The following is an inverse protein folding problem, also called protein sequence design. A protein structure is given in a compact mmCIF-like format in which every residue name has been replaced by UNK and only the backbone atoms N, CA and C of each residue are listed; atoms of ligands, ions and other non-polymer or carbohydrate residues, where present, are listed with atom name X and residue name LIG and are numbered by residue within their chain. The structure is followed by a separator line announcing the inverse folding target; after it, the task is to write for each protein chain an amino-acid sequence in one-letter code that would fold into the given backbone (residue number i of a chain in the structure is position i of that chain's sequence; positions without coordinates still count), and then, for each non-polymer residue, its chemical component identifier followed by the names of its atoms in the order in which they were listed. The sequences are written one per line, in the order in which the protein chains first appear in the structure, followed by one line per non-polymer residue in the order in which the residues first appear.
data_IF_943674102807
#
_entry.id   IF_943674102807
#
_cell.length_a   1.000
_cell.length_b   1.000
_cell.length_c   1.000
_cell.angle_alpha   90.00
_cell.angle_beta   90.00
_cell.angle_gamma   90.00
#
_symmetry.space_group_name_H-M   'P 1'
#
loop_
_entity.id
_entity.type
_entity.pdbx_description
1 polymer ?
#
# COMPACT_ATOMS: atom_id res chain seq x y z
N UNK A 1 -23.91 -48.08 42.80
CA UNK A 1 -22.52 -47.06 42.74
C UNK A 1 -23.08 -45.82 43.53
N UNK A 2 -22.40 -45.16 44.58
CA UNK A 2 -22.45 -44.03 45.72
C UNK A 2 -22.67 -42.87 45.36
N UNK A 3 -24.27 -42.65 45.60
CA UNK A 3 -24.40 -40.74 45.26
C UNK A 3 -23.57 -40.02 45.20
N UNK A 4 -22.37 -39.86 46.80
CA UNK A 4 -21.20 -39.12 46.80
C UNK A 4 -20.54 -39.20 45.21
N UNK A 5 -20.45 -40.35 44.67
CA UNK A 5 -18.76 -40.84 43.80
C UNK A 5 -19.39 -40.02 42.70
N UNK A 6 -21.00 -39.83 41.90
CA UNK A 6 -21.53 -39.52 41.19
C UNK A 6 -20.84 -38.01 41.38
N UNK A 7 -21.24 -37.52 42.42
CA UNK A 7 -21.08 -36.04 42.28
C UNK A 7 -19.50 -35.50 42.07
N UNK A 8 -18.51 -36.28 42.89
CA UNK A 8 -17.27 -36.05 42.46
C UNK A 8 -16.73 -36.17 41.42
N UNK A 9 -17.30 -37.07 39.98
CA UNK A 9 -16.91 -37.14 39.05
C UNK A 9 -17.34 -35.65 38.46
N UNK A 10 -18.56 -35.96 38.32
CA UNK A 10 -19.68 -34.19 37.50
C UNK A 10 -18.69 -33.03 37.86
N UNK A 11 -18.19 -33.03 39.08
CA UNK A 11 -17.32 -31.73 39.58
C UNK A 11 -16.19 -31.57 38.64
N UNK A 12 -15.33 -32.98 38.73
CA UNK A 12 -14.14 -33.48 37.86
C UNK A 12 -14.22 -33.02 36.75
N UNK A 13 -15.28 -33.36 36.16
CA UNK A 13 -15.61 -33.00 34.60
C UNK A 13 -15.70 -31.34 34.20
N UNK A 14 -17.05 -30.87 35.19
CA UNK A 14 -16.73 -29.53 34.97
C UNK A 14 -15.58 -29.10 34.54
N UNK A 15 -14.77 -28.57 36.15
CA UNK A 15 -13.48 -28.29 36.19
C UNK A 15 -12.41 -28.92 34.88
N UNK A 16 -12.70 -30.11 34.15
CA UNK A 16 -11.99 -30.10 33.06
C UNK A 16 -12.24 -29.68 31.68
N UNK A 17 -13.77 -29.45 31.88
CA UNK A 17 -14.24 -28.58 30.74
C UNK A 17 -13.96 -27.34 30.42
N UNK A 18 -14.22 -26.47 31.78
CA UNK A 18 -13.70 -25.05 32.17
C UNK A 18 -11.79 -24.85 31.72
N UNK A 19 -11.49 -26.06 32.48
CA UNK A 19 -9.87 -25.93 32.15
C UNK A 19 -9.54 -26.05 30.31
N UNK A 20 -10.37 -26.78 29.72
CA UNK A 20 -10.06 -26.98 28.23
C UNK A 20 -10.55 -25.55 27.70
N UNK A 21 -11.65 -25.12 27.85
CA UNK A 21 -12.53 -23.93 27.45
C UNK A 21 -11.01 -22.90 27.35
N UNK A 22 -10.68 -22.91 28.49
CA UNK A 22 -9.59 -21.85 28.82
C UNK A 22 -8.66 -21.55 27.83
N UNK A 23 -8.02 -22.81 28.12
CA UNK A 23 -6.41 -23.34 27.07
C UNK A 23 -7.13 -23.10 25.58
N UNK A 24 -8.41 -23.51 25.58
CA UNK A 24 -8.71 -23.11 23.95
C UNK A 24 -8.72 -21.44 23.57
N UNK A 25 -9.52 -20.36 24.28
CA UNK A 25 -9.55 -19.32 24.59
C UNK A 25 -8.05 -19.00 24.00
N UNK A 26 -7.07 -18.99 25.05
CA UNK A 26 -5.44 -18.59 25.33
C UNK A 26 -4.80 -18.75 23.62
N UNK A 27 -4.49 -20.19 23.80
CA UNK A 27 -4.36 -20.54 21.99
C UNK A 27 -5.10 -19.94 20.99
N UNK A 28 -6.18 -19.76 21.14
CA UNK A 28 -7.32 -18.99 19.59
C UNK A 28 -6.59 -17.68 19.85
N UNK A 29 -6.13 -16.66 21.07
CA UNK A 29 -5.72 -14.97 21.66
C UNK A 29 -4.34 -15.44 20.36
N UNK A 30 -3.40 -16.37 21.24
CA UNK A 30 -2.07 -16.41 20.64
C UNK A 30 -2.03 -16.34 18.43
N UNK A 31 -2.62 -16.92 18.36
CA UNK A 31 -3.21 -17.05 17.30
C UNK A 31 -3.64 -16.14 16.01
N UNK A 32 -4.70 -15.46 16.75
CA UNK A 32 -5.09 -14.34 16.12
C UNK A 32 -4.27 -13.16 15.99
N UNK A 33 -3.49 -12.77 17.10
CA UNK A 33 -2.28 -11.96 17.22
C UNK A 33 -1.23 -12.15 16.07
N UNK A 34 -0.76 -13.63 16.00
CA UNK A 34 0.27 -13.84 14.96
C UNK A 34 -0.21 -13.92 13.57
N UNK A 35 -1.88 -14.06 13.01
CA UNK A 35 -1.66 -14.15 12.61
C UNK A 35 -2.41 -12.52 11.91
N UNK A 36 -2.58 -11.89 12.92
CA UNK A 36 -2.54 -10.21 12.99
C UNK A 36 -1.36 -9.57 12.34
N UNK A 37 -0.35 -9.81 13.00
CA UNK A 37 0.60 -9.41 12.83
C UNK A 37 1.38 -10.04 11.13
N UNK A 38 0.88 -10.92 10.67
CA UNK A 38 1.65 -11.19 9.35
C UNK A 38 0.31 -10.64 8.50
N UNK A 39 -0.57 -10.23 8.46
CA UNK A 39 -1.48 -9.73 7.74
C UNK A 39 -0.97 -7.85 7.76
N UNK A 40 -0.70 -7.68 9.08
CA UNK A 40 0.03 -6.23 8.94
C UNK A 40 1.25 -6.03 8.02
N UNK A 41 2.22 -6.91 8.10
CA UNK A 41 3.17 -6.71 7.73
C UNK A 41 2.92 -6.88 6.24
N UNK A 42 1.71 -7.83 5.53
CA UNK A 42 2.10 -7.61 4.01
C UNK A 42 1.07 -6.61 3.80
N UNK A 43 0.26 -5.87 4.82
CA UNK A 43 -0.44 -4.70 4.17
C UNK A 43 1.04 -3.65 4.13
N UNK A 44 1.41 -3.63 4.92
CA UNK A 44 2.54 -2.44 5.40
C UNK A 44 3.16 -2.79 3.93
N UNK A 45 4.09 -3.30 3.41
CA UNK A 45 4.50 -4.02 1.98
C UNK A 45 3.62 -3.33 0.53
N UNK A 46 2.60 -3.94 0.92
CA UNK A 46 1.62 -3.20 -0.64
C UNK A 46 1.65 -1.74 -0.07
N UNK A 47 1.16 -1.05 1.03
CA UNK A 47 1.30 -0.06 1.03
C UNK A 47 2.66 0.83 0.42
N UNK A 48 4.11 0.31 0.81
CA UNK A 48 4.84 1.05 0.29
C UNK A 48 5.41 0.84 -1.38
N UNK A 49 4.38 -0.33 -1.64
CA UNK A 49 4.63 -0.34 -3.10
C UNK A 49 3.54 0.24 -4.02
N UNK A 50 2.79 0.84 -3.87
CA UNK A 50 1.72 1.86 -3.99
C UNK A 50 2.25 3.73 -3.87
N UNK A 51 3.09 3.34 -3.04
CA UNK A 51 3.57 4.76 -2.67
C UNK A 51 4.99 4.77 -3.49
N UNK A 52 5.44 3.96 -3.63
CA UNK A 52 6.81 4.12 -5.12
C UNK A 52 6.07 4.31 -6.26
N UNK A 53 5.32 3.54 -6.42
CA UNK A 53 4.42 3.69 -8.11
C UNK A 53 3.97 4.86 -8.32
N UNK A 54 3.23 5.72 -7.15
CA UNK A 54 2.80 6.83 -7.35
C UNK A 54 4.00 7.81 -7.23
N UNK A 55 5.32 7.74 -7.08
CA UNK A 55 6.19 8.88 -6.72
C UNK A 55 6.90 8.41 -7.68
N UNK A 56 7.03 7.68 -8.93
CA UNK A 56 7.24 7.20 -9.83
C UNK A 56 6.91 7.88 -11.15
N UNK A 57 5.51 7.76 -10.90
CA UNK A 57 4.08 8.34 -11.71
C UNK A 57 4.40 10.06 -11.31
N UNK A 58 4.26 10.47 -10.27
CA UNK A 58 4.46 11.81 -10.41
C UNK A 58 6.07 12.56 -11.02
N UNK A 59 7.00 11.87 -10.63
CA UNK A 59 8.05 11.87 -11.24
C UNK A 59 8.11 12.09 -12.84
N UNK A 60 7.82 11.03 -13.43
CA UNK A 60 7.39 11.03 -14.60
C UNK A 60 6.74 12.50 -15.36
N UNK A 61 5.32 12.34 -14.74
CA UNK A 61 4.77 13.32 -15.24
C UNK A 61 5.22 15.02 -14.99
N UNK A 62 6.01 15.28 -14.19
CA UNK A 62 7.19 16.66 -14.04
C UNK A 62 7.94 16.53 -15.34
N UNK A 63 8.66 15.05 -15.46
CA UNK A 63 9.65 15.16 -16.74
C UNK A 63 9.01 15.54 -18.09
N UNK A 64 7.46 14.70 -18.36
CA UNK A 64 6.91 14.89 -19.68
C UNK A 64 6.54 16.66 -19.89
N UNK A 65 5.97 17.39 -18.57
CA UNK A 65 5.76 18.64 -18.22
C UNK A 65 6.90 19.46 -18.71
N UNK A 66 8.20 19.34 -18.04
CA UNK A 66 9.35 19.98 -18.00
C UNK A 66 9.53 20.03 -19.98
N UNK A 67 9.72 18.47 -20.37
CA UNK A 67 10.14 18.57 -21.85
C UNK A 67 9.21 18.88 -22.83
N UNK A 68 8.03 19.17 -22.32
CA UNK A 68 6.90 19.78 -23.24
C UNK A 68 6.79 21.58 -23.16
N UNK A 69 7.95 21.92 -21.86
CA UNK A 69 7.82 23.30 -21.53
C UNK A 69 8.04 24.00 -22.63
N UNK A 70 7.16 25.33 -22.92
CA UNK A 70 7.77 25.93 -23.99
C UNK A 70 8.92 26.39 -23.69
N UNK A 71 9.75 27.18 -22.90
CA UNK A 71 10.87 27.77 -22.53
C UNK A 71 11.98 26.71 -22.65
N UNK A 72 12.25 24.93 -22.23
CA UNK A 72 12.73 24.15 -22.53
C UNK A 72 12.99 24.02 -24.03
N UNK A 73 11.63 24.31 -24.83
CA UNK A 73 11.64 23.82 -26.29
C UNK A 73 11.99 24.34 -27.13
N UNK A 74 12.10 26.20 -26.72
CA UNK A 74 12.42 27.23 -27.47
C UNK A 74 13.93 27.14 -26.87
N UNK A 75 14.30 26.91 -26.01
CA UNK A 75 15.81 27.12 -25.57
C UNK A 75 16.58 25.82 -26.56
N UNK A 76 16.11 24.68 -27.00
CA UNK A 76 16.18 23.91 -27.86
C UNK A 76 16.01 24.17 -29.35
N UNK A 77 14.99 24.71 -29.66
CA UNK A 77 14.95 25.44 -30.93
C UNK A 77 16.45 26.61 -31.51
N UNK A 78 16.19 26.77 -30.34
CA UNK A 78 17.63 27.88 -30.60
C UNK A 78 18.44 27.59 -30.84
N UNK A 79 19.14 26.64 -29.59
CA UNK A 79 20.65 26.42 -29.53
C UNK A 79 21.14 25.09 -30.81
N UNK A 80 20.42 24.33 -30.88
CA UNK A 80 20.53 22.85 -31.48
C UNK A 80 20.11 23.13 -32.95
N UNK A 81 19.15 23.77 -33.41
CA UNK A 81 18.53 23.61 -34.70
C UNK A 81 19.13 25.49 -35.02
N UNK A 82 18.99 26.17 -34.25
CA UNK A 82 19.33 27.19 -35.06
C UNK A 82 18.22 28.65 -35.39
N UNK A 83 17.34 28.16 -35.13
CA UNK A 83 15.76 28.33 -35.20
C UNK A 83 15.77 29.49 -34.60
N UNK A 84 15.36 30.67 -34.86
CA UNK A 84 14.88 32.36 -34.93
C UNK A 84 13.53 32.21 -34.69
N UNK A 85 13.13 33.50 -33.97
CA UNK A 85 11.51 33.95 -34.48
C UNK A 85 11.48 34.77 -35.99
N UNK A 86 10.47 34.46 -36.46
CA UNK A 86 10.19 34.93 -38.05
C UNK A 86 10.10 36.62 -37.95
N UNK A 87 10.94 37.41 -38.70
CA UNK A 87 11.04 38.90 -39.38
C UNK A 87 9.50 39.14 -39.48
N UNK A 88 8.87 40.34 -39.04
CA UNK A 88 7.81 40.64 -39.56
C UNK A 88 7.30 40.47 -40.93
N UNK A 89 8.22 40.73 -42.08
CA UNK A 89 8.07 40.83 -43.51
C UNK A 89 7.91 38.93 -43.89
N UNK A 90 8.26 37.84 -42.77
CA UNK A 90 7.78 36.65 -43.55
C UNK A 90 7.03 35.90 -42.99
N UNK A 91 5.46 36.87 -42.19
CA UNK A 91 4.56 36.33 -41.76
C UNK A 91 3.21 36.29 -42.81
N UNK A 92 2.83 35.65 -43.11
CA UNK A 92 1.99 35.38 -44.56
C UNK A 92 0.36 35.08 -43.17
N UNK A 93 -0.52 35.84 -43.06
CA UNK A 93 -1.90 35.19 -43.35
C UNK A 93 -2.74 34.96 -44.19
N UNK A 94 -2.85 33.42 -43.94
CA UNK A 94 -3.97 32.71 -44.63
C UNK A 94 -5.72 33.20 -44.62
N UNK A 95 -6.56 32.94 -45.80
CA UNK A 95 -7.64 33.50 -45.80
C UNK A 95 -8.77 31.97 -45.30
#
# INVERSE_FOLDING_TARGET
MNKKKKESIKLFHFFSMMLFLFLLVGISHVWVNSKRTQIGYSLSHMKKEIGQIREYNRKLKLEIASLKSPERLENKAGKEFGLRYPLPKQIVFLP
#
